data_IF_153304372370
#
_entry.id   IF_153304372370
#
_cell.length_a   1.000
_cell.length_b   1.000
_cell.length_c   1.000
_cell.angle_alpha   90.00
_cell.angle_beta   90.00
_cell.angle_gamma   90.00
#
_symmetry.space_group_name_H-M   'P 1'
#
loop_
_entity.id
_entity.type
_entity.pdbx_description
1 polymer ?
#
# COMPACT_ATOMS: atom_id res chain seq x y z
N UNK A 1 -23.46 27.36 -15.04
CA UNK A 1 -23.81 26.25 -15.07
C UNK A 1 -23.48 25.76 -13.42
N UNK A 2 -23.79 26.06 -12.46
CA UNK A 2 -22.72 26.27 -10.93
C UNK A 2 -22.91 24.37 -10.70
N UNK A 3 -21.26 23.82 -10.71
CA UNK A 3 -21.58 22.55 -10.39
C UNK A 3 -22.01 22.39 -8.63
N UNK A 4 -22.62 22.27 -7.86
CA UNK A 4 -22.69 22.07 -6.36
C UNK A 4 -22.15 21.11 -6.26
N UNK A 5 -21.43 20.76 -6.33
CA UNK A 5 -20.20 19.52 -5.49
C UNK A 5 -20.94 19.03 -4.29
N UNK A 6 -21.95 17.95 -4.65
CA UNK A 6 -22.65 17.64 -2.92
C UNK A 6 -21.48 17.13 -2.21
N UNK A 7 -20.83 17.09 -1.45
CA UNK A 7 -19.89 16.60 -0.41
C UNK A 7 -20.07 15.40 -0.01
N UNK A 8 -21.78 15.06 -0.05
CA UNK A 8 -21.95 13.92 0.46
C UNK A 8 -21.99 12.96 -0.69
N UNK A 9 -22.64 13.33 -2.33
CA UNK A 9 -22.16 12.21 -2.82
C UNK A 9 -20.32 12.09 -3.14
N UNK A 10 -19.59 13.15 -3.33
CA UNK A 10 -18.54 13.10 -3.10
C UNK A 10 -17.65 12.28 -2.29
N UNK A 11 -18.18 12.34 -1.06
CA UNK A 11 -18.26 11.07 0.42
C UNK A 11 -18.02 9.87 -0.14
N UNK A 12 -19.12 9.27 -0.89
CA UNK A 12 -19.91 8.34 -1.10
C UNK A 12 -19.33 7.45 -2.30
N UNK A 13 -18.77 8.01 -3.32
CA UNK A 13 -18.04 7.84 -4.13
C UNK A 13 -17.20 7.19 -3.97
N UNK A 14 -15.85 8.66 -3.34
CA UNK A 14 -15.16 7.93 -2.21
C UNK A 14 -15.18 6.93 -1.49
N UNK A 15 -15.84 6.69 -0.56
CA UNK A 15 -16.40 5.25 -0.14
C UNK A 15 -16.38 4.17 -0.90
N UNK A 16 -17.14 4.33 -2.17
CA UNK A 16 -17.18 2.83 -2.88
C UNK A 16 -16.27 2.62 -3.31
N UNK A 17 -15.42 3.88 -4.50
CA UNK A 17 -13.79 3.55 -4.56
C UNK A 17 -12.93 3.06 -3.83
N UNK A 18 -12.67 3.38 -2.47
CA UNK A 18 -11.71 2.93 -1.36
C UNK A 18 -12.27 1.04 -1.29
N UNK A 19 -13.70 1.15 -1.22
CA UNK A 19 -14.10 -0.58 -0.64
C UNK A 19 -13.62 -0.91 -1.68
N UNK A 20 -13.67 -0.60 -3.31
CA UNK A 20 -13.91 -1.72 -4.30
C UNK A 20 -12.61 -1.78 -4.94
N UNK A 21 -11.43 -1.12 -4.60
CA UNK A 21 -10.03 -0.81 -4.90
C UNK A 21 -8.96 -1.69 -3.65
N UNK A 22 -9.72 -1.74 -2.79
CA UNK A 22 -9.45 -2.79 -1.46
C UNK A 22 -9.33 -3.84 -1.55
N UNK A 23 -9.41 -4.65 -2.70
CA UNK A 23 -9.83 -6.14 -2.89
C UNK A 23 -8.93 -6.95 -2.27
N UNK A 24 -8.67 -8.38 -1.66
CA UNK A 24 -8.28 -9.16 -1.35
C UNK A 24 -6.69 -9.69 -2.38
N UNK A 25 -7.30 -8.93 -3.33
CA UNK A 25 -6.01 -9.80 -4.30
C UNK A 25 -4.98 -8.36 -4.57
N UNK A 26 -5.27 -7.25 -3.96
CA UNK A 26 -4.34 -6.01 -3.67
C UNK A 26 -3.22 -6.11 -2.38
N UNK A 27 -4.29 -6.75 -1.20
CA UNK A 27 -3.53 -6.88 -0.24
C UNK A 27 -2.27 -8.35 -0.28
N UNK A 28 -2.73 -9.23 -0.93
CA UNK A 28 -1.76 -10.31 -1.73
C UNK A 28 -0.50 -9.95 -2.03
N UNK A 29 -1.22 -8.93 -2.95
CA UNK A 29 -0.05 -8.42 -4.15
C UNK A 29 0.90 -7.23 -3.45
N UNK A 30 0.93 -6.63 -2.45
CA UNK A 30 1.18 -5.90 -1.40
C UNK A 30 2.26 -6.87 -0.42
N UNK A 31 1.72 -8.00 0.06
CA UNK A 31 2.34 -9.04 0.67
C UNK A 31 3.54 -9.57 0.20
N UNK A 32 3.22 -10.33 -0.85
CA UNK A 32 3.91 -10.58 -1.84
C UNK A 32 5.17 -10.15 -1.60
N UNK A 33 5.00 -8.81 -2.79
CA UNK A 33 5.72 -7.62 -2.88
C UNK A 33 6.86 -7.38 -1.73
N UNK A 34 6.35 -7.14 -0.56
CA UNK A 34 6.97 -6.61 1.03
C UNK A 34 7.88 -7.77 0.97
N UNK A 35 7.37 -9.13 1.07
CA UNK A 35 8.31 -10.17 1.62
C UNK A 35 9.36 -10.01 0.77
N UNK A 36 9.34 -10.01 -0.75
CA UNK A 36 10.20 -10.43 -2.21
C UNK A 36 10.85 -9.00 -1.82
N UNK A 37 10.61 -7.85 -1.44
CA UNK A 37 11.79 -6.88 -1.40
C UNK A 37 12.66 -7.25 0.12
N UNK A 38 11.96 -7.64 1.07
CA UNK A 38 12.79 -7.79 1.91
C UNK A 38 13.93 -8.91 2.08
N UNK A 39 13.56 -10.35 1.20
CA UNK A 39 14.65 -10.95 0.94
C UNK A 39 15.45 -10.51 0.30
N UNK A 40 15.43 -9.84 -0.58
CA UNK A 40 16.01 -9.30 -1.84
C UNK A 40 17.23 -8.06 -0.84
N UNK A 41 16.71 -7.27 -0.11
CA UNK A 41 17.81 -6.62 0.55
C UNK A 41 18.32 -7.55 1.81
N UNK A 42 17.99 -8.93 1.93
CA UNK A 42 18.76 -9.44 2.76
C UNK A 42 20.38 -9.98 1.93
N UNK A 43 19.72 -10.46 0.72
CA UNK A 43 20.68 -11.03 -0.52
C UNK A 43 21.50 -9.73 -0.46
N UNK A 44 21.25 -8.46 -1.09
CA UNK A 44 22.13 -7.32 -1.55
C UNK A 44 22.96 -6.86 -0.33
N UNK A 45 22.26 -6.86 1.08
CA UNK A 45 23.30 -6.76 2.34
C UNK A 45 24.46 -7.76 2.34
N UNK A 46 24.23 -9.31 2.47
CA UNK A 46 25.37 -9.95 2.38
C UNK A 46 26.59 -9.45 1.48
N UNK A 47 26.46 -8.93 0.16
CA UNK A 47 27.82 -8.73 -0.73
C UNK A 47 28.51 -7.63 0.07
N UNK A 48 27.56 -6.51 1.31
CA UNK A 48 28.18 -5.45 1.37
C UNK A 48 28.38 -4.12 0.56
N UNK A 49 28.93 -4.41 -1.08
CA UNK A 49 28.90 -3.35 -1.88
C UNK A 49 27.72 -2.85 -2.33
N UNK A 50 26.45 -3.21 -1.91
CA UNK A 50 24.98 -3.00 -2.66
C UNK A 50 24.45 -2.93 -1.29
N UNK A 51 24.67 -2.08 0.23
CA UNK A 51 24.13 -1.56 1.05
C UNK A 51 23.09 -0.53 0.66
N UNK A 52 23.40 0.57 -0.52
CA UNK A 52 21.92 1.36 -0.85
C UNK A 52 20.85 1.11 -1.21
N UNK A 53 21.36 -0.09 -2.05
CA UNK A 53 19.64 -0.77 -2.86
C UNK A 53 19.25 -1.59 -1.65
N UNK A 54 20.39 -2.38 -0.88
CA UNK A 54 19.90 -3.09 0.15
C UNK A 54 18.69 -2.27 0.64
N UNK A 55 18.90 -1.06 1.38
CA UNK A 55 18.29 0.23 2.09
C UNK A 55 17.03 0.39 1.74
N UNK A 56 17.46 0.73 0.37
CA UNK A 56 16.07 1.08 -0.51
C UNK A 56 15.32 0.24 -0.98
N UNK A 57 15.63 -1.40 -1.08
CA UNK A 57 14.85 -2.57 -0.89
C UNK A 57 13.57 -2.68 -0.01
N UNK A 58 14.54 -2.43 1.02
CA UNK A 58 13.91 -2.28 2.95
C UNK A 58 12.70 -1.39 2.89
N UNK A 59 13.30 -0.24 2.37
CA UNK A 59 11.95 1.01 2.68
C UNK A 59 10.48 0.83 1.94
N UNK A 60 11.12 -0.09 0.59
CA UNK A 60 9.94 -0.51 -0.27
C UNK A 60 8.88 -1.33 0.65
N UNK A 61 9.92 -2.65 1.02
CA UNK A 61 8.93 -3.35 2.24
C UNK A 61 8.33 -2.95 3.22
N UNK A 62 8.69 -1.96 3.84
CA UNK A 62 8.02 -1.38 4.89
C UNK A 62 6.93 -0.42 4.33
N UNK A 63 7.09 0.10 3.00
CA UNK A 63 6.33 0.64 2.53
C UNK A 63 4.93 0.25 2.16
N UNK A 64 5.51 -1.11 1.37
CA UNK A 64 4.40 -2.27 1.22
C UNK A 64 3.27 -2.18 2.35
N UNK A 65 4.32 -2.64 3.20
CA UNK A 65 3.55 -3.37 5.28
C UNK A 65 2.92 -1.88 5.26
N UNK A 66 3.07 -0.73 5.42
CA UNK A 66 2.04 0.49 5.64
C UNK A 66 1.00 0.87 5.18
N UNK A 67 1.05 0.76 3.39
CA UNK A 67 -0.24 0.87 2.74
C UNK A 67 -0.93 -0.40 3.04
N UNK A 68 -0.72 -1.69 3.16
CA UNK A 68 -1.39 -2.45 3.88
C UNK A 68 -2.32 -2.36 5.39
N UNK A 69 -1.48 -1.53 6.15
CA UNK A 69 -1.93 -1.87 7.03
C UNK A 69 -3.02 0.24 7.13
N UNK A 70 -2.77 0.60 6.44
CA UNK A 70 -3.58 1.98 5.78
C UNK A 70 -4.34 1.55 5.34
N UNK A 71 -4.63 0.81 4.55
CA UNK A 71 -6.02 0.72 3.60
C UNK A 71 -6.76 -0.83 4.47
N UNK A 72 -6.20 -1.51 5.87
CA UNK A 72 -7.19 -1.92 6.67
C UNK A 72 -7.98 -0.90 7.60
N UNK A 73 -7.07 -0.28 7.93
CA UNK A 73 -7.90 0.70 8.80
C UNK A 73 -8.83 1.28 8.10
N UNK A 74 -8.32 1.83 7.06
CA UNK A 74 -9.33 2.69 6.30
C UNK A 74 -10.87 1.76 6.32
N UNK A 75 -10.50 0.61 5.77
CA UNK A 75 -11.68 -0.19 5.47
C UNK A 75 -12.12 -0.44 6.35
N UNK A 76 -12.20 -0.47 7.96
CA UNK A 76 -12.31 -0.55 9.26
C UNK A 76 -13.68 0.54 9.29
N UNK A 77 -13.13 1.75 9.09
CA UNK A 77 -13.89 3.16 8.90
C UNK A 77 -14.38 3.38 8.66
N UNK A 78 -14.47 2.85 7.12
CA UNK A 78 -15.50 2.94 6.28
C UNK A 78 -17.04 1.93 5.90
N UNK A 79 -16.54 0.26 6.39
CA UNK A 79 -17.80 -0.21 6.66
C UNK A 79 -18.84 0.16 7.77
#
# INVERSE_FOLDING_TARGET
MNVHIDMNQTWQTAKFIIVHTAQPELYLALLITAICSWHLANMLAKHNDRLRDAMFSRKISYICLLLIATLFILRQFLK
#
